data_IF_889750919750
#
_entry.id   IF_889750919750
#
_cell.length_a   1.000
_cell.length_b   1.000
_cell.length_c   1.000
_cell.angle_alpha   90.00
_cell.angle_beta   90.00
_cell.angle_gamma   90.00
#
_symmetry.space_group_name_H-M   'P 1'
#
loop_
_entity.id
_entity.type
_entity.pdbx_description
1 polymer ?
#
# COMPACT_ATOMS: atom_id res chain seq x y z
N UNK A 1 12.73 -4.29 -22.08
CA UNK A 1 12.90 -3.87 -20.65
C UNK A 1 12.65 -5.39 -19.20
N UNK A 2 12.91 -5.52 -18.36
CA UNK A 2 12.57 -6.50 -17.68
C UNK A 2 11.21 -6.59 -16.78
N UNK A 3 10.55 -7.21 -17.19
CA UNK A 3 8.94 -6.82 -16.18
C UNK A 3 8.93 -8.58 -15.74
N UNK A 4 8.69 -8.64 -14.35
CA UNK A 4 8.00 -9.80 -13.55
C UNK A 4 7.71 -9.27 -12.53
N UNK A 5 6.88 -11.20 -11.66
CA UNK A 5 6.24 -10.72 -10.49
C UNK A 5 7.37 -11.76 -9.84
N UNK A 6 7.29 -11.42 -8.56
CA UNK A 6 8.11 -12.27 -7.52
C UNK A 6 7.01 -12.54 -6.29
N UNK A 7 7.06 -13.71 -6.70
CA UNK A 7 6.02 -14.66 -5.30
C UNK A 7 6.97 -15.70 -4.95
N UNK A 8 6.06 -16.47 -3.97
CA UNK A 8 6.26 -17.29 -3.01
C UNK A 8 5.46 -18.11 -2.49
N UNK A 9 5.55 -19.65 -2.18
CA UNK A 9 4.61 -20.57 -2.07
C UNK A 9 3.47 -20.04 -0.72
N UNK A 10 4.46 -19.01 0.00
CA UNK A 10 3.82 -18.83 1.30
C UNK A 10 4.58 -17.75 1.73
N UNK A 11 3.60 -16.88 3.05
CA UNK A 11 4.13 -15.65 3.95
C UNK A 11 5.75 -16.15 4.48
N UNK A 12 6.26 -15.24 4.67
CA UNK A 12 7.62 -15.85 5.34
C UNK A 12 8.56 -16.05 4.65
N UNK A 13 8.36 -16.18 3.12
CA UNK A 13 9.44 -16.87 2.62
C UNK A 13 10.60 -16.01 2.34
N UNK A 14 10.10 -14.81 2.40
CA UNK A 14 11.67 -13.92 2.07
C UNK A 14 11.23 -13.41 0.70
N UNK A 15 9.85 -12.85 0.42
CA UNK A 15 9.60 -12.12 -0.72
C UNK A 15 10.30 -10.77 -0.60
N UNK A 16 9.80 -9.89 0.16
CA UNK A 16 10.25 -8.60 0.58
C UNK A 16 11.52 -8.48 0.42
N UNK A 17 12.24 -9.77 0.98
CA UNK A 17 13.78 -9.97 0.93
C UNK A 17 14.45 -9.34 -0.03
N UNK A 18 14.11 -10.00 -0.84
CA UNK A 18 14.61 -10.83 -2.31
C UNK A 18 14.69 -9.25 -3.39
N UNK A 19 13.08 -8.98 -3.27
CA UNK A 19 12.24 -7.66 -3.66
C UNK A 19 13.43 -6.56 -3.35
N UNK A 20 13.70 -6.11 -2.33
CA UNK A 20 14.40 -5.27 -1.96
C UNK A 20 15.90 -5.26 -2.43
N UNK A 21 16.48 -6.13 -2.11
CA UNK A 21 17.65 -7.03 -2.75
C UNK A 21 17.91 -6.41 -4.26
N UNK A 22 17.09 -7.59 -5.13
CA UNK A 22 16.74 -7.12 -6.68
C UNK A 22 16.60 -5.25 -7.08
N UNK A 23 16.02 -5.09 -6.52
CA UNK A 23 15.77 -3.43 -6.75
C UNK A 23 17.06 -2.38 -6.57
N UNK A 24 18.07 -3.01 -5.55
CA UNK A 24 19.16 -2.14 -4.99
C UNK A 24 19.90 -2.67 -6.01
N UNK A 25 20.50 -3.97 -6.39
CA UNK A 25 20.83 -4.71 -7.40
C UNK A 25 20.31 -3.78 -8.88
N UNK A 26 19.74 -4.07 -9.62
CA UNK A 26 19.26 -3.54 -10.71
C UNK A 26 19.53 -1.59 -10.64
N UNK A 27 19.46 -1.08 -9.79
CA UNK A 27 19.58 0.41 -9.66
C UNK A 27 21.37 0.75 -9.48
N UNK A 28 22.52 -0.73 -8.85
CA UNK A 28 23.57 -0.38 -8.90
C UNK A 28 23.82 -0.78 -10.58
N UNK A 29 23.08 -1.72 -11.24
CA UNK A 29 23.75 -1.65 -12.84
C UNK A 29 23.21 -0.60 -13.50
N UNK A 30 22.93 0.32 -13.01
CA UNK A 30 22.42 1.96 -13.55
C UNK A 30 21.00 1.41 -14.66
N UNK A 31 19.84 0.56 -14.47
CA UNK A 31 19.12 0.37 -14.83
C UNK A 31 17.80 0.99 -13.25
N UNK A 32 16.91 2.31 -14.56
CA UNK A 32 15.62 2.76 -13.64
C UNK A 32 14.65 1.75 -12.95
N UNK A 33 14.29 1.22 -12.32
CA UNK A 33 13.47 0.17 -11.93
C UNK A 33 12.41 0.92 -11.14
N UNK A 34 11.29 0.11 -11.24
CA UNK A 34 10.29 0.93 -10.92
C UNK A 34 9.41 0.12 -9.89
N UNK A 35 8.51 -0.27 -8.71
CA UNK A 35 7.94 -1.07 -7.86
C UNK A 35 6.73 -1.08 -7.78
N UNK A 36 6.25 -2.41 -7.90
CA UNK A 36 4.71 -2.73 -7.71
C UNK A 36 4.45 -3.72 -6.63
N UNK A 37 3.45 -3.39 -5.35
CA UNK A 37 3.53 -4.30 -4.78
C UNK A 37 1.86 -4.74 -4.98
N UNK A 38 1.73 -5.66 -4.58
CA UNK A 38 -0.18 -6.66 -4.72
C UNK A 38 -0.40 -6.08 -3.63
N UNK A 39 -1.74 -5.86 -3.55
CA UNK A 39 -2.92 -5.73 -2.33
C UNK A 39 -2.63 -4.32 -1.62
N UNK A 40 -3.20 -3.77 -0.67
CA UNK A 40 -3.30 -2.77 0.42
C UNK A 40 -2.11 -2.38 0.99
N UNK A 41 -1.04 -2.73 1.16
CA UNK A 41 -0.01 -2.42 1.77
C UNK A 41 0.62 -0.96 1.24
N UNK A 42 0.59 -0.70 2.66
CA UNK A 42 1.07 0.72 2.25
C UNK A 42 2.74 0.93 2.80
N UNK A 43 3.22 -0.26 3.44
CA UNK A 43 4.66 -0.09 4.15
C UNK A 43 5.29 -0.61 3.31
N UNK A 44 5.23 -1.50 2.06
CA UNK A 44 6.43 -2.08 1.07
C UNK A 44 6.61 -0.76 0.04
N UNK A 45 5.84 -0.05 -0.61
CA UNK A 45 5.72 0.96 -1.61
C UNK A 45 6.68 1.75 -0.68
N UNK A 46 6.26 2.58 0.50
CA UNK A 46 7.01 3.46 1.03
C UNK A 46 8.23 3.08 1.78
N UNK A 47 8.78 2.19 2.16
CA UNK A 47 9.92 1.74 2.06
C UNK A 47 10.52 1.49 1.12
N UNK A 48 10.71 0.68 -0.43
CA UNK A 48 10.16 1.61 -1.92
C UNK A 48 11.51 2.68 -2.04
N UNK A 49 10.40 3.29 -1.63
CA UNK A 49 10.27 5.10 -2.17
C UNK A 49 11.80 5.81 -1.14
N UNK A 50 11.31 5.54 0.20
CA UNK A 50 12.14 5.89 1.01
C UNK A 50 13.74 5.48 1.24
N UNK A 51 13.92 4.60 1.10
CA UNK A 51 15.19 4.05 1.60
C UNK A 51 15.85 3.63 0.64
N UNK A 52 15.14 2.67 -0.82
CA UNK A 52 15.88 2.94 -2.26
C UNK A 52 15.68 3.76 -2.77
N UNK A 53 15.22 4.81 -2.95
CA UNK A 53 15.05 5.85 -3.70
C UNK A 53 14.25 5.07 -4.73
N UNK A 54 13.44 3.82 -5.34
CA UNK A 54 12.70 3.43 -6.06
C UNK A 54 11.31 3.91 -6.08
N UNK A 55 10.50 4.42 -7.36
CA UNK A 55 9.63 4.22 -7.39
C UNK A 55 8.70 3.34 -6.95
N UNK A 56 7.61 3.62 -6.30
CA UNK A 56 6.99 2.32 -5.81
C UNK A 56 5.15 2.23 -5.73
N UNK A 57 4.61 1.41 -6.29
CA UNK A 57 3.00 1.89 -5.97
C UNK A 57 2.40 0.39 -5.94
N UNK A 58 0.73 1.06 -5.75
CA UNK A 58 -0.07 -0.59 -5.04
C UNK A 58 -0.76 -0.65 -6.60
N UNK A 59 -0.55 -2.15 -6.82
CA UNK A 59 -1.81 -3.14 -8.10
C UNK A 59 -2.77 -3.88 -7.22
N UNK A 60 -3.71 -3.60 -6.82
CA UNK A 60 -4.88 -4.90 -5.94
C UNK A 60 -5.92 -4.99 -6.79
N UNK A 61 -6.43 -6.09 -7.94
CA UNK A 61 -7.44 -6.79 -8.29
C UNK A 61 -8.67 -7.06 -7.07
N UNK A 62 -8.74 -6.76 -6.47
CA UNK A 62 -9.54 -6.68 -5.53
C UNK A 62 -10.27 -5.27 -5.35
N UNK A 63 -9.97 -4.35 -5.09
CA UNK A 63 -9.75 -3.10 -4.78
C UNK A 63 -10.46 -2.21 -6.26
N UNK A 64 -9.69 -2.74 -7.36
CA UNK A 64 -9.65 -2.15 -8.75
C UNK A 64 -10.33 -3.04 -10.00
N UNK A 65 -11.13 -2.54 -10.73
CA UNK A 65 -11.17 -3.11 -11.86
C UNK A 65 -10.04 -4.13 -12.51
N UNK A 66 -9.76 -4.75 -13.26
CA UNK A 66 -8.40 -5.50 -14.32
C UNK A 66 -8.09 -4.64 -14.82
N UNK A 67 -8.78 -4.14 -15.58
CA UNK A 67 -8.67 -2.79 -16.51
C UNK A 67 -7.69 -1.78 -15.91
N UNK A 68 -7.94 -0.63 -14.93
CA UNK A 68 -7.44 -0.18 -14.64
C UNK A 68 -6.42 -0.42 -13.39
N UNK A 69 -6.30 -1.65 -13.27
CA UNK A 69 -4.72 -2.46 -13.04
C UNK A 69 -3.61 -2.27 -13.81
N UNK A 70 -4.55 -2.86 -15.22
CA UNK A 70 -3.71 -2.62 -16.33
C UNK A 70 -3.12 -1.02 -17.06
N UNK A 71 -4.12 -0.29 -16.66
CA UNK A 71 -3.37 1.35 -17.30
C UNK A 71 -2.96 1.70 -16.25
N UNK A 72 -2.93 1.56 -14.28
CA UNK A 72 -1.82 2.14 -13.60
C UNK A 72 -0.67 1.60 -13.87
N UNK A 73 -0.56 0.26 -14.01
CA UNK A 73 0.72 -0.41 -14.05
C UNK A 73 1.71 -0.10 -15.70
N UNK A 74 0.40 0.29 -16.47
CA UNK A 74 1.36 0.35 -18.01
C UNK A 74 1.68 2.40 -17.58
N UNK A 75 1.33 3.32 -16.64
CA UNK A 75 1.23 4.51 -16.65
C UNK A 75 2.68 4.94 -15.83
N UNK A 76 2.54 3.58 -15.12
CA UNK A 76 4.06 4.33 -14.09
C UNK A 76 5.49 3.11 -14.25
N UNK A 77 4.90 1.88 -15.04
CA UNK A 77 6.06 1.53 -15.59
C UNK A 77 6.15 2.12 -16.96
N UNK A 78 6.14 3.45 -17.19
CA UNK A 78 6.15 4.04 -18.53
C UNK A 78 7.91 4.50 -18.00
N UNK A 79 9.29 4.66 -19.05
CA UNK A 79 10.08 5.04 -19.17
C UNK A 79 11.05 4.65 -17.88
N UNK A 80 10.76 3.79 -17.54
CA UNK A 80 11.41 2.69 -16.27
C UNK A 80 12.47 1.62 -17.11
N UNK A 81 13.59 1.49 -16.61
CA UNK A 81 14.76 0.08 -17.41
C UNK A 81 13.68 -1.12 -16.53
N UNK A 82 13.45 -1.20 -15.87
CA UNK A 82 12.95 -2.77 -14.76
C UNK A 82 11.74 -2.19 -14.16
N UNK A 83 10.76 -3.55 -14.54
CA UNK A 83 9.56 -3.59 -13.15
C UNK A 83 9.76 -4.53 -12.55
N UNK A 84 9.57 -4.27 -11.49
CA UNK A 84 9.21 -5.53 -10.09
C UNK A 84 7.96 -5.21 -9.43
N UNK A 85 6.67 -6.58 -9.85
CA UNK A 85 5.60 -6.75 -9.11
C UNK A 85 5.86 -7.51 -7.19
N UNK A 86 5.59 -7.49 -6.53
CA UNK A 86 5.96 -8.20 -5.32
C UNK A 86 4.65 -9.06 -4.69
N UNK A 87 4.47 -9.92 -5.02
CA UNK A 87 2.73 -10.71 -4.68
C UNK A 87 3.17 -10.54 -2.89
N UNK A 88 1.74 -10.21 -2.99
CA UNK A 88 1.35 -10.35 -1.26
C UNK A 88 1.09 -11.72 -0.90
N UNK A 89 0.86 -12.40 0.34
CA UNK A 89 0.68 -13.84 1.02
C UNK A 89 1.42 -15.37 -0.18
N UNK A 90 1.16 -16.14 -0.12
CA UNK A 90 1.14 -17.16 -0.93
C UNK A 90 1.17 -16.40 -1.89
N UNK A 91 1.34 -17.87 -3.54
CA UNK A 91 1.51 -17.13 -4.90
C UNK A 91 -0.02 -17.11 -5.08
N UNK A 92 -1.21 -18.35 -4.74
CA UNK A 92 -2.18 -18.66 -5.03
C UNK A 92 -3.16 -17.78 -3.94
N UNK A 93 -2.95 -17.25 -2.50
CA UNK A 93 -3.56 -17.08 -1.64
C UNK A 93 -4.43 -15.41 -1.85
N UNK A 94 -5.60 -15.65 -2.23
CA UNK A 94 -6.15 -14.10 -2.23
C UNK A 94 -7.54 -13.93 -1.41
N UNK A 95 -8.80 -13.76 -1.82
CA UNK A 95 -9.47 -12.85 -1.02
C UNK A 95 -10.11 -14.17 0.01
N UNK A 96 -10.26 -14.39 1.11
CA UNK A 96 -10.61 -15.68 1.38
C UNK A 96 -9.98 -16.91 1.21
N UNK A 97 -10.45 -17.87 0.82
CA UNK A 97 -10.07 -19.01 0.50
C UNK A 97 -9.93 -19.16 -0.93
N UNK A 98 -10.15 -18.21 -2.18
CA UNK A 98 -9.50 -18.38 -3.48
C UNK A 98 -8.65 -17.65 -3.99
N UNK A 99 -8.36 -18.13 -4.87
CA UNK A 99 -7.41 -17.61 -6.63
C UNK A 99 -7.39 -15.70 -6.18
N UNK A 100 -8.64 -15.12 -6.07
CA UNK A 100 -9.27 -13.60 -6.54
C UNK A 100 -8.16 -13.06 -5.82
N UNK A 101 -7.76 -11.71 -6.06
CA UNK A 101 -7.05 -10.82 -6.17
C UNK A 101 -5.44 -11.81 -5.53
N UNK A 102 -5.19 -12.73 -5.53
CA UNK A 102 -3.78 -12.98 -5.44
C UNK A 102 -2.85 -12.59 -6.57
N UNK A 103 -1.47 -13.09 -6.03
CA UNK A 103 -0.57 -13.14 -6.75
C UNK A 103 -0.57 -13.74 -8.31
N UNK A 104 -1.05 -14.90 -8.19
CA UNK A 104 -1.03 -15.25 -9.50
C UNK A 104 -2.61 -14.87 -10.38
N UNK A 105 -3.40 -14.10 -9.88
CA UNK A 105 -4.05 -13.77 -10.75
C UNK A 105 -3.61 -12.32 -11.28
N UNK A 106 -2.84 -11.99 -10.37
CA UNK A 106 -2.22 -10.39 -10.91
C UNK A 106 -1.20 -10.57 -12.18
N UNK A 107 -0.27 -11.58 -12.01
CA UNK A 107 1.13 -11.87 -13.28
C UNK A 107 -0.18 -12.57 -14.47
N UNK A 108 -1.36 -13.33 -14.26
CA UNK A 108 -2.10 -13.51 -15.48
C UNK A 108 -2.82 -11.92 -16.10
N UNK A 109 -3.14 -11.33 -15.14
CA UNK A 109 -3.67 -10.01 -15.21
C UNK A 109 -2.51 -9.14 -16.60
N UNK A 110 -1.80 -8.88 -15.93
CA UNK A 110 -0.35 -8.40 -16.87
C UNK A 110 0.13 -8.98 -17.89
N UNK A 111 0.11 -10.57 -18.02
CA UNK A 111 0.92 -11.29 -18.46
C UNK A 111 2.08 -11.21 -18.43
N UNK A 112 2.54 -11.28 -17.00
CA UNK A 112 4.20 -11.06 -16.51
C UNK A 112 4.45 -12.67 -15.72
N UNK A 113 6.05 -12.68 -16.36
CA UNK A 113 6.53 -14.02 -15.75
C UNK A 113 6.68 -13.93 -14.15
N UNK A 114 6.55 -14.97 -13.72
CA UNK A 114 6.68 -15.16 -12.35
C UNK A 114 8.00 -15.52 -11.92
N UNK A 115 9.06 -15.39 -10.87
CA UNK A 115 10.26 -15.61 -10.29
C UNK A 115 9.67 -15.96 -8.36
N UNK A 116 9.45 -17.79 -9.06
CA UNK A 116 8.78 -18.17 -7.47
C UNK A 116 10.34 -18.13 -6.71
N UNK A 117 9.98 -17.41 -5.62
CA UNK A 117 11.14 -17.11 -4.32
C UNK A 117 10.82 -17.99 -3.37
N UNK A 118 11.57 -19.05 -3.13
CA UNK A 118 11.47 -20.28 -2.28
C UNK A 118 12.57 -20.68 -1.28
N UNK A 119 11.73 -21.00 0.01
CA UNK A 119 13.03 -21.45 1.15
C UNK A 119 13.42 -22.64 1.26
N UNK A 120 14.54 -23.60 0.91
CA UNK A 120 14.85 -24.56 0.66
C UNK A 120 14.79 -25.63 2.52
N UNK A 121 14.17 -24.89 3.18
CA UNK A 121 14.52 -25.68 4.89
C UNK A 121 13.64 -26.89 4.96
N UNK A 122 14.77 -27.70 5.69
CA UNK A 122 14.57 -29.01 5.66
C UNK A 122 13.73 -29.99 4.42
N UNK A 123 14.03 -29.61 2.92
CA UNK A 123 13.39 -29.90 2.41
C UNK A 123 14.24 -29.98 0.67
N UNK A 124 14.48 -31.39 0.12
CA UNK A 124 15.39 -31.21 -1.25
C UNK A 124 14.23 -31.96 -2.08
N UNK A 125 13.87 -33.47 -2.28
CA UNK A 125 13.12 -33.67 -3.86
C UNK A 125 11.97 -33.21 -3.07
N UNK A 126 11.19 -33.46 -1.96
CA UNK A 126 9.89 -32.77 -1.87
C UNK A 126 9.75 -31.15 -2.22
N UNK A 127 10.45 -30.27 -2.17
CA UNK A 127 11.15 -28.85 -2.64
C UNK A 127 10.63 -28.98 -3.85
N UNK A 128 10.81 -29.66 -4.87
CA UNK A 128 10.79 -30.05 -6.31
C UNK A 128 9.21 -30.62 -6.46
N UNK A 129 8.53 -31.60 -5.46
CA UNK A 129 7.18 -31.32 -5.45
C UNK A 129 6.35 -30.30 -5.31
N UNK A 130 6.68 -29.75 -3.71
CA UNK A 130 5.82 -28.37 -3.97
C UNK A 130 5.79 -27.61 -4.94
N UNK A 131 7.35 -26.93 -5.80
CA UNK A 131 7.48 -26.41 -7.13
C UNK A 131 6.13 -26.65 -8.08
N UNK A 132 6.57 -28.20 -8.75
CA UNK A 132 5.43 -28.54 -9.65
C UNK A 132 3.92 -28.35 -9.32
N UNK A 133 3.52 -28.78 -7.91
CA UNK A 133 2.25 -28.69 -7.44
C UNK A 133 1.78 -26.89 -8.12
N UNK A 134 2.91 -26.26 -7.62
CA UNK A 134 2.31 -24.47 -7.86
C UNK A 134 2.40 -24.29 -9.18
N UNK A 135 3.65 -24.87 -9.99
CA UNK A 135 3.15 -24.93 -11.32
C UNK A 135 2.40 -25.65 -12.23
N UNK A 136 1.86 -26.31 -11.88
CA UNK A 136 0.11 -27.56 -12.36
C UNK A 136 -0.91 -27.14 -11.23
N UNK A 137 -1.14 -26.28 -10.75
CA UNK A 137 -2.50 -25.76 -10.14
C UNK A 137 -3.32 -25.39 -10.99
N UNK A 138 -3.07 -24.47 -11.73
CA UNK A 138 -3.74 -23.46 -12.82
C UNK A 138 -2.89 -23.70 -14.14
N UNK A 139 -3.96 -23.54 -14.98
CA UNK A 139 -2.94 -23.49 -16.57
C UNK A 139 -1.90 -23.30 -17.02
N UNK A 140 -2.25 -22.04 -16.59
CA UNK A 140 -1.03 -20.80 -17.18
C UNK A 140 -0.63 -19.95 -15.14
N UNK A 141 0.31 -20.92 -14.57
CA UNK A 141 1.05 -20.50 -14.04
C UNK A 141 1.82 -19.14 -13.58
N UNK A 142 2.49 -18.83 -15.10
CA UNK A 142 3.30 -18.40 -15.60
C UNK A 142 4.95 -18.27 -14.48
N UNK A 143 4.83 -18.81 -13.95
CA UNK A 143 6.33 -19.49 -13.14
C UNK A 143 7.03 -19.59 -14.16
N UNK A 144 7.82 -19.16 -14.35
CA UNK A 144 9.11 -18.91 -15.69
C UNK A 144 10.69 -19.22 -14.62
N UNK A 145 10.99 -19.28 -13.43
CA UNK A 145 12.03 -19.35 -13.04
C UNK A 145 11.63 -19.30 -11.75
N UNK A 146 13.25 -20.00 -10.51
CA UNK A 146 13.19 -20.23 -9.09
C UNK A 146 14.40 -19.63 -9.10
N UNK A 147 14.26 -18.95 -7.37
CA UNK A 147 15.49 -18.10 -6.63
C UNK A 147 15.64 -18.62 -5.36
N UNK A 148 16.30 -19.26 -4.87
CA UNK A 148 16.66 -19.71 -3.65
C UNK A 148 16.69 -18.64 -2.46
N UNK A 149 16.41 -18.44 -1.45
CA UNK A 149 16.27 -17.62 -0.69
C UNK A 149 16.66 -18.00 0.89
N UNK A 150 17.74 -17.81 1.54
CA UNK A 150 17.88 -18.11 2.97
C UNK A 150 19.12 -19.80 2.55
N UNK A 151 19.82 -19.83 1.25
CA UNK A 151 19.95 -20.69 1.06
C UNK A 151 21.68 -20.58 1.15
N UNK A 152 23.04 -21.81 1.12
CA UNK A 152 23.78 -21.54 1.05
C UNK A 152 24.91 -22.54 -0.17
N UNK A 153 25.67 -21.74 -0.69
CA UNK A 153 26.18 -22.14 -1.92
C UNK A 153 26.02 -23.66 -2.04
N UNK A 154 26.75 -24.63 -0.89
CA UNK A 154 26.53 -25.69 -0.88
C UNK A 154 25.57 -26.52 -1.44
N UNK A 155 24.24 -26.02 -0.73
CA UNK A 155 22.88 -26.19 -0.75
C UNK A 155 22.60 -25.84 -2.62
N UNK A 156 22.30 -24.81 -2.57
CA UNK A 156 22.53 -24.55 -4.16
C UNK A 156 23.12 -25.18 -5.20
N UNK A 157 24.52 -25.79 -5.00
CA UNK A 157 24.97 -26.62 -5.97
C UNK A 157 24.26 -27.81 -6.19
N UNK A 158 23.76 -28.50 -4.96
CA UNK A 158 23.04 -29.80 -4.96
C UNK A 158 21.67 -29.43 -5.39
N UNK A 159 20.97 -28.54 -4.93
CA UNK A 159 19.49 -27.95 -5.76
C UNK A 159 19.36 -27.91 -6.95
N UNK A 160 20.43 -27.12 -7.27
CA UNK A 160 20.08 -26.58 -9.29
C UNK A 160 19.60 -27.90 -9.79
N UNK A 161 20.38 -28.72 -10.13
CA UNK A 161 20.11 -29.51 -10.84
C UNK A 161 19.13 -30.55 -10.77
N UNK A 162 18.61 -30.69 -9.65
CA UNK A 162 17.70 -31.66 -8.93
C UNK A 162 16.33 -30.87 -9.19
N UNK A 163 15.81 -29.71 -8.78
CA UNK A 163 14.63 -28.55 -9.42
C UNK A 163 14.56 -28.55 -10.55
N UNK A 164 15.93 -28.11 -11.52
CA UNK A 164 16.24 -27.90 -12.56
C UNK A 164 15.49 -29.47 -13.53
N UNK A 165 16.16 -30.16 -13.09
CA UNK A 165 15.43 -31.62 -14.17
C UNK A 165 14.17 -31.76 -13.51
N UNK A 166 13.72 -31.94 -12.09
CA UNK A 166 12.35 -32.03 -11.90
C UNK A 166 10.99 -31.20 -12.84
N UNK A 167 11.35 -29.78 -12.05
CA UNK A 167 10.57 -29.04 -12.52
C UNK A 167 10.51 -28.25 -13.84
N UNK A 168 11.58 -28.61 -14.95
CA UNK A 168 11.73 -28.20 -16.12
C UNK A 168 11.83 -26.36 -16.07
N UNK A 169 12.35 -25.92 -14.31
CA UNK A 169 12.13 -24.78 -14.69
C UNK A 169 13.99 -24.20 -14.02
N UNK A 170 14.40 -22.98 -14.86
CA UNK A 170 16.17 -22.84 -14.42
C UNK A 170 15.51 -22.08 -12.87
N UNK A 171 16.69 -22.33 -12.12
CA UNK A 171 17.06 -22.24 -11.09
C UNK A 171 18.34 -20.65 -11.46
N UNK A 172 17.59 -19.70 -11.24
CA UNK A 172 18.29 -18.70 -11.27
C UNK A 172 19.53 -17.88 -10.43
N UNK A 173 19.62 -18.80 -8.93
CA UNK A 173 20.43 -18.03 -8.40
C UNK A 173 19.78 -18.16 -6.47
N UNK A 174 20.75 -17.85 -6.00
CA UNK A 174 19.94 -17.96 -4.17
C UNK A 174 20.71 -16.77 -3.64
N UNK A 175 20.25 -16.25 -2.58
CA UNK A 175 20.31 -15.36 -1.63
C UNK A 175 20.70 -15.72 -0.22
N UNK A 176 22.09 -16.21 -0.06
CA UNK A 176 22.86 -16.65 1.10
C UNK A 176 21.97 -15.96 2.41
N UNK A 177 21.99 -16.51 3.50
CA UNK A 177 21.51 -16.14 5.18
C UNK A 177 22.44 -15.32 4.80
N UNK A 178 22.11 -13.80 5.29
CA UNK A 178 22.94 -12.83 6.00
C UNK A 178 22.56 -12.14 7.23
N UNK A 179 23.22 -12.67 8.56
CA UNK A 179 22.88 -12.54 9.58
C UNK A 179 23.45 -10.86 9.87
N UNK A 180 24.04 -10.22 9.38
CA UNK A 180 24.15 -8.89 9.89
C UNK A 180 23.23 -7.64 8.92
N UNK A 181 22.67 -8.72 7.98
CA UNK A 181 21.95 -7.89 6.99
C UNK A 181 19.84 -7.89 6.93
N UNK A 182 20.03 -8.95 7.87
CA UNK A 182 18.66 -9.22 8.73
C UNK A 182 17.95 -8.10 8.91
N UNK A 183 16.52 -7.72 7.98
CA UNK A 183 15.55 -6.69 8.41
C UNK A 183 14.61 -7.38 9.24
N UNK A 184 14.85 -6.88 10.29
CA UNK A 184 13.75 -7.17 11.59
C UNK A 184 12.28 -6.90 10.94
N UNK A 185 11.76 -8.10 11.24
CA UNK A 185 10.25 -8.62 10.83
C UNK A 185 9.46 -7.25 11.21
N UNK A 186 8.53 -6.69 10.53
CA UNK A 186 7.82 -5.17 10.26
C UNK A 186 6.69 -6.35 11.32
N UNK A 187 6.78 -5.44 12.31
CA UNK A 187 5.21 -5.32 13.28
C UNK A 187 4.11 -4.67 12.68
N UNK A 188 3.66 -5.43 11.76
CA UNK A 188 2.15 -4.99 10.81
C UNK A 188 2.43 -2.98 10.81
N UNK A 189 3.80 -2.81 9.77
CA UNK A 189 3.66 -1.50 9.97
C UNK A 189 4.17 -0.73 11.31
N UNK A 190 4.09 -0.90 12.47
CA UNK A 190 4.79 -0.29 13.45
C UNK A 190 6.46 0.63 13.30
N UNK A 191 7.02 0.00 12.60
CA UNK A 191 8.03 0.88 12.28
C UNK A 191 8.39 1.06 10.59
N UNK A 192 8.31 2.30 10.41
CA UNK A 192 8.26 3.12 9.32
C UNK A 192 10.14 2.67 8.44
N UNK A 193 10.18 3.04 7.54
CA UNK A 193 11.48 2.72 7.05
C UNK A 193 12.42 3.85 7.65
N UNK A 194 11.78 5.24 7.75
CA UNK A 194 12.70 6.32 8.72
C UNK A 194 13.28 5.80 10.16
N UNK A 195 12.72 4.90 10.59
CA UNK A 195 13.06 4.65 11.95
C UNK A 195 13.70 3.34 12.48
N UNK A 196 14.27 2.63 10.97
CA UNK A 196 15.34 1.49 10.85
C UNK A 196 16.72 2.71 10.86
N UNK A 197 17.31 2.25 11.50
CA UNK A 197 18.80 2.88 11.32
C UNK A 197 19.69 1.33 10.77
N UNK A 198 20.48 1.86 9.64
CA UNK A 198 21.58 1.29 8.70
C UNK A 198 20.71 0.60 7.98
N UNK A 199 19.80 0.67 7.62
CA UNK A 199 18.72 -0.27 6.17
C UNK A 199 19.54 0.00 5.19
N UNK A 200 19.67 0.76 4.75
CA UNK A 200 20.42 1.32 3.34
C UNK A 200 21.62 0.61 3.11
N UNK A 201 22.60 0.38 4.54
CA UNK A 201 23.88 -0.73 4.22
C UNK A 201 23.48 -2.12 4.28
N UNK A 202 21.80 -2.51 5.27
CA UNK A 202 21.70 -3.69 5.03
C UNK A 202 21.13 -4.20 3.76
N UNK A 203 20.59 -3.95 2.94
CA UNK A 203 20.02 -3.76 1.96
C UNK A 203 21.02 -3.94 0.81
N UNK A 204 21.96 -2.73 0.81
CA UNK A 204 23.49 -3.02 0.26
C UNK A 204 24.23 -4.15 -0.15
N UNK A 205 24.23 -4.76 1.60
CA UNK A 205 25.01 -6.49 1.58
C UNK A 205 24.06 -7.45 1.02
N UNK A 206 22.85 -7.54 0.91
CA UNK A 206 21.69 -8.30 0.32
C UNK A 206 21.96 -8.14 -1.07
N UNK A 207 21.94 -6.79 -1.72
CA UNK A 207 22.31 -6.42 -2.98
C UNK A 207 23.40 -7.16 -3.57
N UNK A 208 24.43 -6.84 -2.79
CA UNK A 208 25.66 -7.72 -3.25
C UNK A 208 26.01 -9.07 -3.29
N UNK A 209 25.47 -9.63 -2.54
CA UNK A 209 24.83 -11.04 -2.60
C UNK A 209 24.44 -11.55 -3.59
N UNK A 210 23.11 -11.02 -3.91
CA UNK A 210 22.47 -11.49 -5.06
C UNK A 210 23.28 -10.79 -6.38
N UNK A 211 23.71 -10.31 -6.63
CA UNK A 211 24.29 -9.80 -7.56
C UNK A 211 25.42 -10.78 -8.08
N UNK A 212 26.47 -11.36 -7.34
CA UNK A 212 26.91 -12.34 -7.24
C UNK A 212 27.05 -13.64 -7.46
N UNK A 213 25.60 -13.46 -6.95
CA UNK A 213 25.12 -15.21 -6.82
C UNK A 213 23.58 -15.33 -8.02
N UNK A 214 23.21 -14.48 -8.71
CA UNK A 214 22.45 -14.70 -9.31
C UNK A 214 22.44 -14.64 -11.29
N UNK A 215 22.02 -15.46 -11.66
CA UNK A 215 22.47 -15.72 -13.41
C UNK A 215 21.39 -14.34 -14.26
N UNK A 216 22.31 -13.47 -14.32
CA UNK A 216 21.40 -12.18 -14.50
C UNK A 216 20.71 -12.48 -16.29
N UNK A 217 21.63 -13.17 -16.72
CA UNK A 217 21.54 -13.52 -18.24
C UNK A 217 20.12 -14.07 -18.55
N UNK A 218 20.31 -15.33 -17.80
CA UNK A 218 18.94 -15.82 -17.89
C UNK A 218 17.92 -15.34 -17.29
N UNK A 219 17.75 -14.81 -16.22
CA UNK A 219 16.83 -13.95 -15.53
C UNK A 219 16.44 -12.74 -16.52
N UNK A 220 17.59 -11.93 -17.71
CA UNK A 220 16.93 -11.15 -18.42
C UNK A 220 16.20 -11.79 -19.69
N UNK A 221 16.95 -12.80 -20.03
CA UNK A 221 15.92 -13.59 -20.87
C UNK A 221 14.74 -13.96 -21.16
N UNK A 222 14.39 -14.31 -19.38
CA UNK A 222 12.83 -14.99 -19.15
C UNK A 222 12.11 -13.33 -19.11
N UNK A 223 12.58 -12.29 -18.47
CA UNK A 223 11.72 -11.31 -18.37
C UNK A 223 11.80 -9.94 -19.20
N UNK A 224 12.45 -10.49 -20.14
CA UNK A 224 12.21 -9.17 -21.06
C UNK A 224 11.14 -9.34 -22.10
N UNK A 225 10.45 -7.90 -21.78
CA UNK A 225 8.71 -7.74 -22.54
C UNK A 225 8.65 -6.52 -23.20
N UNK A 226 8.26 -6.19 -24.18
CA UNK A 226 8.02 -5.18 -24.59
C UNK A 226 7.47 -4.06 -23.62
N UNK A 227 7.39 -2.96 -23.83
CA UNK A 227 7.27 -1.34 -22.29
C UNK A 227 5.69 -1.62 -22.87
N UNK A 228 5.12 -1.19 -21.94
CA UNK A 228 3.80 -0.85 -21.64
C UNK A 228 3.61 0.32 -23.00
N UNK A 229 2.70 0.26 -23.58
CA UNK A 229 1.91 1.27 -24.42
C UNK A 229 1.68 2.09 -23.05
N UNK A 230 2.41 3.16 -23.22
CA UNK A 230 2.27 4.63 -22.64
C UNK A 230 0.84 5.16 -22.72
N UNK A 231 0.06 5.08 -21.21
CA UNK A 231 -1.49 5.54 -21.46
C UNK A 231 -1.15 7.28 -21.31
N UNK A 232 -1.70 7.89 -22.02
CA UNK A 232 -1.58 9.59 -21.51
C UNK A 232 -2.42 9.78 -20.55
N UNK A 233 -1.52 10.31 -19.72
CA UNK A 233 -2.47 10.62 -18.62
C UNK A 233 -3.44 11.50 -18.90
N UNK A 234 -4.87 11.53 -17.74
CA UNK A 234 -5.90 12.33 -18.14
C UNK A 234 -5.35 13.37 -18.09
N UNK A 235 -6.08 14.53 -18.63
CA UNK A 235 -5.96 16.21 -18.84
C UNK A 235 -6.28 16.55 -17.47
N UNK A 236 -5.18 17.17 -17.30
CA UNK A 236 -4.97 17.83 -15.74
C UNK A 236 -6.05 19.14 -15.99
N UNK A 237 -7.01 18.83 -15.26
CA UNK A 237 -8.17 19.47 -14.80
C UNK A 237 -7.54 20.90 -14.44
N UNK A 238 -7.72 22.28 -14.35
CA UNK A 238 -6.98 23.19 -13.83
C UNK A 238 -8.36 23.59 -12.79
N UNK A 239 -8.10 22.63 -11.53
CA UNK A 239 -9.35 23.66 -11.23
C UNK A 239 -9.00 24.80 -9.84
N UNK A 240 -7.67 24.05 -9.79
CA UNK A 240 -7.28 25.72 -8.83
C UNK A 240 -7.03 25.53 -7.43
N UNK A 241 -7.53 24.42 -6.43
CA UNK A 241 -8.24 24.12 -5.16
C UNK A 241 -7.01 24.15 -4.57
N UNK A 242 -6.60 23.85 -3.45
CA UNK A 242 -6.07 23.71 -2.74
C UNK A 242 -6.43 22.83 -1.61
N UNK A 243 -5.62 21.39 -1.35
CA UNK A 243 -6.40 20.47 -0.45
C UNK A 243 -4.67 20.58 0.41
N UNK A 244 -4.98 20.29 1.74
CA UNK A 244 -3.87 20.20 2.50
C UNK A 244 -4.13 18.56 2.72
N UNK A 245 -3.00 17.88 2.89
CA UNK A 245 -2.83 16.57 3.16
C UNK A 245 -1.87 16.39 4.16
N UNK A 246 -2.17 15.83 5.07
CA UNK A 246 -1.02 15.48 6.70
C UNK A 246 -0.48 14.10 6.36
N UNK A 247 0.87 14.70 6.27
CA UNK A 247 2.24 13.71 5.99
C UNK A 247 3.09 13.82 7.41
N UNK A 248 3.25 12.95 7.81
CA UNK A 248 4.43 12.61 9.15
C UNK A 248 4.61 10.89 9.20
N UNK A 249 5.60 11.08 10.52
CA UNK A 249 5.18 9.74 11.37
C UNK A 249 3.99 9.11 11.61
N UNK A 250 3.27 10.15 12.00
CA UNK A 250 1.64 9.62 12.25
C UNK A 250 0.80 9.57 11.01
N UNK A 251 1.00 10.32 10.23
CA UNK A 251 -0.26 10.41 9.12
C UNK A 251 1.00 9.91 7.92
N UNK A 252 1.08 8.28 7.63
CA UNK A 252 1.90 7.83 5.89
C UNK A 252 1.36 6.75 5.55
N UNK A 253 -0.13 6.92 5.77
CA UNK A 253 -0.55 5.79 5.02
C UNK A 253 -1.50 6.50 3.86
N UNK A 254 -0.85 6.83 2.90
CA UNK A 254 -1.23 7.71 1.64
C UNK A 254 -0.78 6.69 0.45
N UNK A 255 -1.75 6.04 -0.03
CA UNK A 255 -1.36 5.60 -1.47
C UNK A 255 -1.18 6.80 -3.02
N UNK A 256 -0.06 6.41 -3.20
CA UNK A 256 0.73 7.29 -4.09
C UNK A 256 -0.40 7.60 -5.28
N UNK A 257 -0.99 6.54 -5.73
CA UNK A 257 -2.12 6.59 -6.73
C UNK A 257 -3.23 7.38 -6.21
N UNK A 258 -3.64 7.75 -5.02
CA UNK A 258 -5.04 8.43 -4.45
C UNK A 258 -4.33 10.32 -4.59
N UNK A 259 -2.99 10.41 -4.35
CA UNK A 259 -2.29 11.50 -4.06
C UNK A 259 -2.73 11.88 -5.46
N UNK A 260 -2.04 10.75 -7.01
CA UNK A 260 -2.10 11.47 -8.05
C UNK A 260 -3.47 11.73 -8.99
N UNK A 261 -4.26 11.01 -8.44
CA UNK A 261 -5.72 10.84 -8.78
C UNK A 261 -6.57 12.33 -8.14
N UNK A 262 -6.43 12.78 -6.86
CA UNK A 262 -6.34 14.47 -6.75
C UNK A 262 -5.55 15.38 -8.01
N UNK A 263 -4.21 15.00 -8.33
CA UNK A 263 -3.62 16.17 -8.60
C UNK A 263 -4.29 15.99 -10.30
N UNK A 264 -4.42 15.14 -10.80
CA UNK A 264 -5.48 15.04 -11.88
C UNK A 264 -6.42 15.57 -12.02
N UNK A 265 -7.53 14.97 -10.91
CA UNK A 265 -8.76 15.88 -10.83
C UNK A 265 -8.77 17.62 -10.55
N UNK A 266 -7.64 18.21 -10.32
CA UNK A 266 -7.00 19.56 -10.89
C UNK A 266 -6.71 20.28 -9.30
N UNK A 267 -6.48 19.30 -7.84
CA UNK A 267 -5.44 19.52 -6.63
C UNK A 267 -4.31 20.03 -6.20
N UNK A 268 -4.49 21.24 -6.23
CA UNK A 268 -2.62 21.38 -5.82
C UNK A 268 -2.64 20.71 -4.03
N UNK A 269 -1.71 19.74 -4.13
CA UNK A 269 -1.76 19.32 -3.29
C UNK A 269 -0.54 19.78 -1.97
N UNK A 270 -1.26 20.29 -1.15
CA UNK A 270 0.36 21.07 0.52
C UNK A 270 0.58 20.46 1.27
N UNK A 271 1.48 19.71 1.80
CA UNK A 271 1.33 18.77 2.64
C UNK A 271 2.39 19.62 4.12
N UNK A 272 1.73 19.10 5.29
CA UNK A 272 1.64 19.69 6.76
C UNK A 272 1.87 18.41 7.65
N UNK A 273 2.35 18.92 8.58
CA UNK A 273 2.77 17.95 9.41
C UNK A 273 1.74 18.08 10.81
N UNK A 274 0.71 17.48 11.38
CA UNK A 274 -0.21 18.08 12.21
C UNK A 274 0.70 17.38 13.85
N UNK A 275 2.24 16.85 13.90
CA UNK A 275 2.65 16.60 14.68
C UNK A 275 3.93 17.74 15.11
N UNK A 276 4.17 18.69 13.66
CA UNK A 276 5.34 19.48 13.88
C UNK A 276 4.42 20.69 13.69
N UNK A 277 3.75 21.09 12.81
CA UNK A 277 3.20 22.16 12.41
C UNK A 277 2.36 22.91 13.21
N UNK A 278 2.36 24.29 13.33
CA UNK A 278 1.06 25.13 14.52
C UNK A 278 -0.04 25.14 13.97
N UNK A 279 0.08 25.62 12.30
CA UNK A 279 -1.32 25.94 11.38
C UNK A 279 -1.11 25.03 10.20
N UNK A 280 -2.69 24.96 10.17
CA UNK A 280 -3.15 24.39 8.54
C UNK A 280 -2.11 25.16 7.67
N UNK A 281 -1.91 25.23 6.39
CA UNK A 281 -1.65 25.50 5.37
C UNK A 281 -2.80 27.00 4.92
N UNK A 282 -2.22 27.67 4.33
CA UNK A 282 -2.93 28.90 3.95
C UNK A 282 -3.97 28.65 3.09
N UNK A 283 -5.13 29.22 2.57
CA UNK A 283 -5.93 29.12 1.67
C UNK A 283 -6.46 27.63 0.85
N UNK A 284 -6.55 26.61 1.80
CA UNK A 284 -6.62 25.44 1.82
C UNK A 284 -8.15 25.40 1.86
N UNK A 285 -9.15 24.94 0.29
CA UNK A 285 -10.10 24.29 0.21
C UNK A 285 -10.99 22.62 0.73
N UNK A 286 -9.79 22.17 0.70
CA UNK A 286 -9.97 20.44 1.53
C UNK A 286 -8.66 20.42 2.32
N UNK A 287 -9.15 18.83 2.93
CA UNK A 287 -8.41 18.37 4.27
C UNK A 287 -8.19 17.09 4.06
N UNK A 288 -7.25 16.60 3.67
CA UNK A 288 -6.96 14.85 3.91
C UNK A 288 -6.44 14.38 4.55
N UNK A 289 -6.76 13.41 5.41
CA UNK A 289 -6.09 13.15 6.77
C UNK A 289 -6.07 11.57 6.61
N UNK A 290 -5.04 11.40 6.16
CA UNK A 290 -4.49 9.94 5.64
C UNK A 290 -4.63 8.86 7.17
N UNK A 291 -4.74 7.65 6.84
CA UNK A 291 -4.25 6.48 8.02
C UNK A 291 -2.71 6.53 8.73
N UNK A 292 -2.25 5.91 9.12
CA UNK A 292 -0.63 6.24 9.79
C UNK A 292 -0.80 5.69 11.00
N UNK A 293 -0.21 6.21 12.27
CA UNK A 293 0.33 5.88 13.40
C UNK A 293 -0.46 6.89 14.53
N UNK A 294 -1.53 7.46 14.82
CA UNK A 294 -1.19 8.29 15.63
C UNK A 294 -1.45 7.89 17.03
N UNK A 295 -1.82 6.46 17.31
CA UNK A 295 -1.32 6.26 18.84
C UNK A 295 0.07 6.26 19.06
N UNK A 296 1.01 6.16 18.60
CA UNK A 296 2.53 6.00 18.60
C UNK A 296 3.03 7.54 18.95
N UNK A 297 2.14 8.74 18.38
CA UNK A 297 2.31 9.79 18.51
C UNK A 297 1.37 10.96 19.07
N UNK A 298 0.35 10.38 20.03
CA UNK A 298 -0.54 10.32 20.39
C UNK A 298 -0.77 11.59 21.52
N UNK A 299 0.44 11.64 22.29
CA UNK A 299 1.17 12.52 23.18
C UNK A 299 1.39 14.05 22.21
N UNK A 300 2.61 14.14 21.18
CA UNK A 300 2.97 15.27 20.50
C UNK A 300 1.50 15.38 20.08
N UNK A 301 0.94 14.65 19.60
CA UNK A 301 -0.41 15.30 18.65
C UNK A 301 -1.39 16.40 19.68
N UNK A 302 -1.63 15.23 20.60
CA UNK A 302 -2.18 16.05 21.99
C UNK A 302 -1.47 17.40 22.20
N UNK A 303 -0.20 17.46 22.82
CA UNK A 303 0.58 18.78 22.90
C UNK A 303 0.39 20.05 21.67
N UNK A 304 0.18 19.49 20.58
CA UNK A 304 0.30 20.45 19.48
C UNK A 304 -1.67 21.04 19.48
N UNK A 305 -1.80 21.90 20.52
CA UNK A 305 -3.24 21.93 20.68
C UNK A 305 -3.70 23.15 19.71
N UNK A 306 -2.66 24.07 19.11
CA UNK A 306 -2.83 24.92 18.38
C UNK A 306 -3.43 24.27 16.80
N UNK A 307 -2.86 23.44 16.46
CA UNK A 307 -3.00 22.45 15.48
C UNK A 307 -4.64 21.63 15.87
N UNK A 308 -4.57 21.01 16.47
CA UNK A 308 -6.09 20.31 16.96
C UNK A 308 -6.84 21.20 16.92
N UNK A 309 -6.93 22.74 17.50
CA UNK A 309 -7.77 23.50 17.40
C UNK A 309 -8.49 23.97 16.00
N UNK A 310 -7.15 24.06 15.45
CA UNK A 310 -7.30 24.60 13.73
C UNK A 310 -7.97 23.99 12.97
N UNK A 311 -7.69 22.32 12.98
CA UNK A 311 -8.57 21.55 12.26
C UNK A 311 -9.78 21.38 12.52
N UNK A 312 -10.00 21.00 14.00
CA UNK A 312 -11.58 21.07 14.38
C UNK A 312 -12.37 22.55 13.88
N UNK A 313 -11.87 23.49 13.94
CA UNK A 313 -12.48 24.61 13.67
C UNK A 313 -12.63 25.16 11.87
N UNK A 314 -11.61 24.32 11.36
CA UNK A 314 -11.99 24.00 9.94
C UNK A 314 -13.04 23.40 9.52
N UNK A 315 -12.66 21.80 10.29
CA UNK A 315 -13.95 20.59 9.64
C UNK A 315 -15.30 21.41 10.35
N UNK A 316 -15.66 21.54 11.37
CA UNK A 316 -16.80 22.28 11.95
C UNK A 316 -17.03 23.40 11.06
N UNK A 317 -16.24 24.07 10.33
CA UNK A 317 -16.51 25.32 9.34
C UNK A 317 -16.74 24.83 8.00
N UNK A 318 -17.39 23.36 7.93
CA UNK A 318 -17.73 23.21 6.70
C UNK A 318 -16.41 22.64 5.90
N UNK A 319 -14.86 22.75 6.15
CA UNK A 319 -14.02 22.42 5.30
C UNK A 319 -14.35 21.08 4.63
N UNK A 320 -14.56 20.86 3.11
CA UNK A 320 -14.47 18.93 2.97
C UNK A 320 -13.20 18.58 3.71
N UNK A 321 -13.54 17.40 4.43
CA UNK A 321 -12.31 16.79 4.77
C UNK A 321 -13.02 15.28 4.76
N UNK A 322 -11.67 14.76 4.37
CA UNK A 322 -11.88 13.59 4.37
C UNK A 322 -10.74 12.68 5.37
N UNK A 323 -10.81 11.23 6.34
CA UNK A 323 -10.09 11.23 6.93
C UNK A 323 -10.49 10.05 7.44
N UNK A 324 -9.07 9.07 7.03
CA UNK A 324 -9.09 7.16 7.17
C UNK A 324 -8.27 6.80 7.98
N UNK A 325 -9.19 6.12 9.11
CA UNK A 325 -8.12 5.15 9.91
C UNK A 325 -7.68 5.79 10.99
N UNK A 326 -6.19 6.15 10.79
CA UNK A 326 -5.61 7.13 11.81
C UNK A 326 -5.97 8.33 11.39
N UNK A 327 -6.08 9.14 10.71
CA UNK A 327 -7.00 10.63 10.05
C UNK A 327 -8.75 10.43 10.80
N UNK A 328 -9.26 9.40 11.17
CA UNK A 328 -10.35 9.15 11.72
C UNK A 328 -10.38 9.33 13.28
N UNK A 329 -9.19 8.34 14.10
CA UNK A 329 -8.91 8.62 15.38
C UNK A 329 -8.62 9.24 15.90
N UNK A 330 -7.67 10.60 14.88
CA UNK A 330 -7.42 11.96 15.12
C UNK A 330 -8.52 12.88 15.29
N UNK A 331 -9.72 13.00 14.23
CA UNK A 331 -10.70 13.68 14.65
C UNK A 331 -11.93 13.11 16.07
N UNK A 332 -11.35 11.92 16.61
CA UNK A 332 -11.81 11.73 17.71
C UNK A 332 -11.83 12.85 18.91
N UNK A 333 -12.26 12.26 20.30
CA UNK A 333 -12.45 13.24 21.52
C UNK A 333 -11.08 12.73 22.03
N UNK A 334 -10.57 11.56 22.04
CA UNK A 334 -9.18 10.93 22.81
C UNK A 334 -8.73 9.62 21.53
N UNK A 335 -7.55 9.34 21.79
CA UNK A 335 -6.90 8.26 21.74
C UNK A 335 -5.79 7.89 22.73
N UNK A 336 -5.88 6.51 23.08
CA UNK A 336 -5.32 5.95 23.65
C UNK A 336 -3.62 5.52 22.68
N UNK A 337 -2.86 5.85 23.69
CA UNK A 337 -1.42 5.61 23.44
C UNK A 337 -0.96 3.65 23.71
N UNK A 338 -0.02 3.49 23.16
CA UNK A 338 0.25 1.84 23.53
C UNK A 338 0.51 1.55 24.70
N UNK A 339 0.57 2.69 25.72
CA UNK A 339 0.36 2.36 27.15
C UNK A 339 -0.92 2.50 28.10
N UNK A 340 -1.86 2.81 26.99
CA UNK A 340 -3.30 3.14 27.34
C UNK A 340 -3.52 4.37 28.25
N UNK A 341 -2.59 5.48 28.12
CA UNK A 341 -3.16 6.96 28.46
C UNK A 341 -3.83 7.23 27.05
N UNK A 342 -5.12 7.88 27.49
CA UNK A 342 -5.52 8.70 26.81
C UNK A 342 -5.52 10.06 26.92
N UNK A 343 -5.05 10.41 25.62
CA UNK A 343 -4.43 11.65 24.95
C UNK A 343 -6.06 12.71 24.16
N UNK A 344 -5.94 13.79 24.90
CA UNK A 344 -7.02 14.70 23.54
C UNK A 344 -6.21 14.76 22.38
N UNK A 345 -7.71 14.57 21.34
CA UNK A 345 -7.33 14.62 20.09
C UNK A 345 -8.11 16.04 19.42
N UNK A 346 -8.70 16.39 18.06
CA UNK A 346 -9.10 17.17 17.61
C UNK A 346 -10.37 17.55 18.13
N UNK A 347 -11.27 16.46 18.59
CA UNK A 347 -12.78 16.41 19.09
C UNK A 347 -13.75 17.23 18.55
N UNK A 348 -13.59 16.85 17.11
CA UNK A 348 -14.74 16.80 15.96
C UNK A 348 -15.59 15.99 15.94
N UNK A 349 -15.71 14.82 16.46
CA UNK A 349 -16.49 13.36 16.70
C UNK A 349 -16.28 13.01 17.46
N UNK A 350 -17.52 12.48 18.04
CA UNK A 350 -18.16 11.50 19.68
C UNK A 350 -17.07 10.45 20.02
N UNK A 351 -16.68 9.69 18.80
CA UNK A 351 -15.69 9.14 19.86
C UNK A 351 -14.29 9.07 20.40
N UNK A 352 -14.39 8.30 20.92
CA UNK A 352 -12.47 7.87 21.35
C UNK A 352 -11.85 6.75 21.19
N UNK A 353 -10.69 7.31 20.54
CA UNK A 353 -10.31 5.70 19.92
C UNK A 353 -9.43 5.14 21.35
N UNK A 354 -9.49 3.69 21.15
CA UNK A 354 -8.86 3.13 22.43
C UNK A 354 -8.44 1.97 21.67
N UNK A 355 -6.99 1.33 22.74
CA UNK A 355 -6.54 0.05 22.58
C UNK A 355 -7.02 -1.23 22.72
N UNK A 356 -7.09 -2.32 21.92
CA UNK A 356 -7.83 -3.23 22.53
C UNK A 356 -7.31 -4.69 22.68
N UNK A 357 -6.08 -4.15 22.31
CA UNK A 357 -4.87 -5.50 22.64
C UNK A 357 -5.10 -7.00 21.85
N UNK A 358 -5.97 -6.92 20.70
CA UNK A 358 -5.68 -7.39 19.52
C UNK A 358 -6.52 -6.99 18.13
N UNK A 359 -6.45 -8.10 17.13
CA UNK A 359 -6.48 -7.10 15.61
C UNK A 359 -8.03 -7.42 15.47
N UNK A 360 -8.77 -5.78 15.43
CA UNK A 360 -10.21 -5.53 15.42
C UNK A 360 -10.54 -6.11 14.27
N UNK A 361 -9.88 -5.48 12.74
CA UNK A 361 -10.52 -5.56 11.35
C UNK A 361 -9.52 -6.14 10.97
N UNK A 362 -9.46 -6.62 9.83
CA UNK A 362 -8.49 -7.60 8.61
C UNK A 362 -9.37 -7.30 7.76
N UNK A 363 -8.53 -6.90 6.46
CA UNK A 363 -8.86 -7.35 4.74
C UNK A 363 -9.73 -6.70 4.50
N UNK A 364 -10.39 -7.36 3.42
CA UNK A 364 -11.16 -6.75 2.23
C UNK A 364 -12.57 -6.90 2.56
N UNK A 365 -13.28 -5.90 2.21
CA UNK A 365 -14.97 -5.70 2.65
C UNK A 365 -15.45 -4.74 1.18
N UNK A 366 -17.02 -4.54 1.04
CA UNK A 366 -17.90 -4.13 0.56
C UNK A 366 -18.17 -3.12 1.49
N UNK A 367 -18.40 -1.85 1.27
CA UNK A 367 -18.94 -0.67 1.76
C UNK A 367 -19.93 -0.03 1.48
N UNK A 368 -21.05 0.13 1.32
CA UNK A 368 -22.41 0.82 1.06
C UNK A 368 -22.98 2.09 1.55
N UNK A 369 -22.89 3.09 1.00
CA UNK A 369 -23.44 4.55 1.10
C UNK A 369 -25.20 4.44 1.84
N UNK A 370 -25.24 4.87 3.21
CA UNK A 370 -26.70 4.84 2.99
C UNK A 370 -27.18 6.59 2.86
N UNK A 371 -26.78 7.74 2.57
CA UNK A 371 -27.12 8.55 1.65
C UNK A 371 -26.25 9.05 1.33
N UNK A 372 -26.66 10.79 0.46
CA UNK A 372 -25.73 11.19 0.02
C UNK A 372 -24.67 11.87 0.87
N UNK A 373 -23.46 11.92 0.30
CA UNK A 373 -22.23 12.57 1.11
C UNK A 373 -21.46 13.59 -0.03
N UNK A 374 -19.79 13.78 0.54
CA UNK A 374 -19.22 14.41 0.03
C UNK A 374 -18.71 13.57 -1.11
N UNK A 375 -17.93 12.49 -0.77
CA UNK A 375 -17.74 11.22 -1.31
C UNK A 375 -18.60 10.39 -2.23
N UNK A 376 -19.85 10.28 -2.07
CA UNK A 376 -21.05 9.06 -2.29
C UNK A 376 -22.18 9.30 -2.44
N UNK A 377 -22.60 8.65 -3.38
CA UNK A 377 -24.61 8.70 -3.19
C UNK A 377 -25.01 7.21 -2.90
N UNK A 378 -26.54 7.72 -2.39
CA UNK A 378 -27.41 6.58 -1.47
C UNK A 378 -26.91 5.60 -2.43
N UNK A 379 -26.93 4.31 -1.56
CA UNK A 379 -26.72 3.15 -2.04
C UNK A 379 -25.32 3.12 -3.35
N UNK A 380 -24.20 3.66 -3.55
CA UNK A 380 -23.04 3.43 -3.97
C UNK A 380 -22.27 2.71 -2.97
N UNK A 381 -21.42 1.42 -4.02
CA UNK A 381 -20.86 0.55 -3.33
C UNK A 381 -19.75 0.52 -3.78
N UNK A 382 -18.81 0.80 -2.45
CA UNK A 382 -16.90 0.69 -3.06
C UNK A 382 -16.35 -0.78 -2.04
N UNK A 383 -15.47 -1.33 -3.21
CA UNK A 383 -14.38 -2.49 -2.15
C UNK A 383 -12.99 -1.56 -1.23
N UNK A 384 -12.86 -1.87 0.00
CA UNK A 384 -12.32 -1.24 0.87
C UNK A 384 -11.26 -2.15 1.59
N UNK A 385 -10.56 -2.09 2.16
CA UNK A 385 -9.64 -2.36 3.09
C UNK A 385 -9.42 -2.10 4.58
N UNK A 386 -9.65 -2.76 5.20
CA UNK A 386 -9.56 -2.05 6.96
C UNK A 386 -8.25 -3.08 7.45
N UNK A 387 -7.43 -2.44 8.32
CA UNK A 387 -6.40 -3.08 8.97
C UNK A 387 -6.35 -2.68 10.37
N UNK A 388 -6.82 -2.36 11.49
CA UNK A 388 -6.31 -1.81 12.97
C UNK A 388 -6.46 -2.70 14.12
N UNK A 389 -5.51 -2.20 14.93
CA UNK A 389 -5.41 -2.64 16.45
C UNK A 389 -6.50 -2.01 17.56
N UNK A 390 -6.41 -0.65 17.15
CA UNK A 390 -7.39 -0.12 17.73
C UNK A 390 -8.68 0.27 17.50
N UNK A 391 -9.27 0.49 18.17
CA UNK A 391 -10.65 0.69 17.66
C UNK A 391 -11.53 2.04 18.20
N UNK A 392 -12.87 2.48 17.89
CA UNK A 392 -13.08 3.57 18.58
C UNK A 392 -14.72 3.42 19.36
N UNK A 393 -14.96 4.11 20.32
CA UNK A 393 -16.18 4.09 21.24
C UNK A 393 -17.29 4.47 20.49
N UNK A 394 -16.96 4.89 19.37
CA UNK A 394 -17.93 5.43 18.49
C UNK A 394 -17.71 5.27 16.55
N UNK A 395 -18.08 3.98 16.06
CA UNK A 395 -17.64 3.84 14.47
C UNK A 395 -18.70 4.61 13.89
N UNK A 396 -19.10 5.46 13.96
CA UNK A 396 -20.22 6.00 12.80
C UNK A 396 -21.45 5.16 12.46
N UNK A 397 -21.94 5.05 11.77
CA UNK A 397 -23.41 4.24 11.30
C UNK A 397 -23.58 4.76 9.78
N UNK A 398 -22.95 5.89 9.15
CA UNK A 398 -23.44 6.32 7.63
C UNK A 398 -23.18 5.47 6.90
N UNK A 399 -22.67 4.25 6.63
CA UNK A 399 -21.73 3.36 5.99
C UNK A 399 -22.60 1.65 6.75
N UNK A 400 -22.95 0.95 5.98
CA UNK A 400 -22.94 -0.83 6.09
C UNK A 400 -22.10 -1.42 5.04
N UNK A 401 -21.11 -2.29 6.10
CA UNK A 401 -20.39 -3.13 5.53
C UNK A 401 -20.48 -4.36 5.67
N UNK A 402 -20.04 -4.82 3.93
CA UNK A 402 -20.53 -6.56 4.38
C UNK A 402 -18.71 -7.08 3.60
N UNK A 403 -18.53 -7.92 4.42
CA UNK A 403 -16.95 -9.14 4.49
C UNK A 403 -17.91 -10.37 3.94
N UNK A 404 -19.27 -10.82 4.42
CA UNK A 404 -19.29 -12.20 4.40
C UNK A 404 -20.91 -11.91 4.74
N UNK A 405 -21.42 -13.54 4.84
CA UNK A 405 -22.75 -13.32 5.31
C UNK A 405 -23.01 -13.41 7.08
N UNK A 406 -21.63 -13.59 7.55
CA UNK A 406 -21.62 -13.61 8.67
C UNK A 406 -20.79 -12.32 9.53
N UNK A 407 -19.97 -12.01 8.57
CA UNK A 407 -19.58 -10.55 8.86
C UNK A 407 -19.71 -9.47 8.22
N UNK A 408 -20.92 -8.52 9.19
CA UNK A 408 -21.50 -7.25 8.81
C UNK A 408 -21.23 -6.25 9.67
N UNK A 409 -20.92 -5.18 9.75
CA UNK A 409 -21.23 -4.36 10.01
C UNK A 409 -21.20 -2.81 9.70
N UNK A 410 -22.00 -1.84 10.88
CA UNK A 410 -21.97 -0.33 10.21
C UNK A 410 -20.99 0.83 10.78
N UNK A 411 -20.57 1.30 9.79
CA UNK A 411 -19.11 2.49 10.42
C UNK A 411 -19.06 4.00 9.65
N UNK A 412 -18.45 4.44 9.88
CA UNK A 412 -18.39 5.86 9.20
C UNK A 412 -19.36 6.69 9.39
N UNK A 413 -18.32 8.36 9.14
CA UNK A 413 -19.33 9.48 9.43
C UNK A 413 -19.41 9.95 8.11
N UNK A 414 -20.40 10.15 7.80
CA UNK A 414 -20.63 10.85 6.00
C UNK A 414 -21.12 12.30 6.27
N UNK A 415 -21.09 13.25 5.59
CA UNK A 415 -22.20 14.68 5.47
C UNK A 415 -21.80 15.40 3.92
N UNK A 416 -22.55 16.29 3.74
CA UNK A 416 -21.36 16.81 2.36
C UNK A 416 -20.36 17.57 2.63
N UNK A 417 -20.16 17.52 3.79
CA UNK A 417 -18.45 18.11 3.72
C UNK A 417 -17.53 16.84 4.45
N UNK A 418 -17.78 16.01 4.92
CA UNK A 418 -17.02 15.24 5.93
C UNK A 418 -16.88 13.61 5.11
N UNK A 419 -15.95 12.96 4.91
CA UNK A 419 -16.00 11.70 5.44
C UNK A 419 -14.50 10.85 6.12
N UNK A 420 -15.44 10.35 7.02
CA UNK A 420 -14.29 9.73 8.40
C UNK A 420 -14.57 8.01 8.37
N UNK A 421 -13.49 7.28 8.82
CA UNK A 421 -14.02 5.87 9.16
C UNK A 421 -12.74 5.33 9.28
N UNK A 422 -12.62 4.58 9.39
CA UNK A 422 -11.74 2.94 9.47
C UNK A 422 -11.45 2.83 8.09
N UNK A 423 -12.04 2.47 7.41
CA UNK A 423 -12.03 1.95 5.89
C UNK A 423 -10.98 3.05 5.36
N UNK A 424 -10.17 2.27 4.53
CA UNK A 424 -9.18 3.15 3.56
C UNK A 424 -9.86 2.58 2.37
N UNK A 425 -9.77 4.02 1.51
CA UNK A 425 -10.38 4.19 0.52
C UNK A 425 -9.31 3.68 -0.86
N UNK A 426 -9.42 3.10 -1.87
CA UNK A 426 -8.48 3.14 -2.82
C UNK A 426 -8.81 3.81 -4.59
N UNK A 427 -8.60 5.20 -4.21
CA UNK A 427 -9.41 6.03 -5.06
C UNK A 427 -9.08 5.69 -6.90
N UNK A 428 -8.09 5.06 -7.24
CA UNK A 428 -8.05 4.96 -8.76
C UNK A 428 -9.11 4.11 -9.35
N UNK A 429 -9.46 4.80 -10.13
CA UNK A 429 -10.47 4.11 -11.08
C UNK A 429 -12.30 4.37 -10.59
N UNK A 430 -11.84 5.45 -9.51
CA UNK A 430 -13.03 5.62 -8.76
C UNK A 430 -13.40 7.28 -9.47
N UNK A 431 -14.70 7.82 -9.13
CA UNK A 431 -15.10 9.33 -8.63
C UNK A 431 -14.46 10.15 -7.80
N UNK A 432 -14.18 9.13 -6.61
CA UNK A 432 -14.11 9.85 -5.63
C UNK A 432 -12.88 11.04 -5.21
N UNK A 433 -12.13 11.04 -6.55
CA UNK A 433 -10.93 12.20 -5.97
C UNK A 433 -11.55 13.40 -7.21
N UNK A 434 -12.34 13.28 -7.99
CA UNK A 434 -13.06 14.26 -8.97
C UNK A 434 -14.49 15.26 -7.69
N UNK A 435 -14.68 13.71 -7.00
CA UNK A 435 -16.08 15.01 -6.11
C UNK A 435 -15.81 15.38 -5.07
N UNK A 436 -14.76 14.93 -4.89
CA UNK A 436 -13.50 15.77 -3.47
C UNK A 436 -13.45 16.86 -3.75
N UNK A 437 -12.52 16.88 -4.93
CA UNK A 437 -12.13 18.19 -5.58
C UNK A 437 -13.59 19.25 -6.05
N UNK A 438 -14.65 18.98 -6.57
CA UNK A 438 -16.03 19.46 -6.87
C UNK A 438 -16.41 20.18 -5.41
N UNK A 439 -16.44 19.28 -4.27
CA UNK A 439 -16.58 19.63 -2.88
C UNK A 439 -15.61 20.78 -2.69
N UNK A 440 -14.52 21.21 -2.74
CA UNK A 440 -13.41 22.16 -2.42
C UNK A 440 -13.58 22.74 -3.58
N UNK A 441 -13.80 22.79 -4.20
CA UNK A 441 -14.42 24.30 -5.48
C UNK A 441 -15.54 24.95 -4.92
N UNK A 442 -16.58 24.21 -4.24
CA UNK A 442 -17.73 24.35 -3.68
C UNK A 442 -17.58 25.32 -2.50
N UNK A 443 -16.48 24.87 -1.87
CA UNK A 443 -16.47 25.54 -0.24
C UNK A 443 -15.42 26.85 -0.79
N UNK A 444 -14.42 27.00 -1.72
CA UNK A 444 -13.83 27.93 -2.35
C UNK A 444 -14.39 29.22 -2.93
N UNK A 445 -15.49 28.44 -3.82
CA UNK A 445 -16.56 29.78 -4.15
C UNK A 445 -17.62 30.62 -2.91
N UNK A 446 -17.71 29.77 -2.25
CA UNK A 446 -18.54 30.18 -0.83
C UNK A 446 -17.88 31.34 -0.03
N UNK A 447 -16.57 30.72 0.78
CA UNK A 447 -15.42 31.93 1.19
C UNK A 447 -15.21 32.90 0.09
N UNK A 448 -15.59 33.13 -1.10
CA UNK A 448 -15.14 34.06 -1.72
C UNK A 448 -16.15 35.22 -1.63
N UNK A 449 -17.80 34.74 -1.57
CA UNK A 449 -18.97 35.14 -1.65
C UNK A 449 -19.22 35.90 0.02
N UNK A 450 -18.51 35.28 0.78
CA UNK A 450 -18.71 35.89 2.10
C UNK A 450 -18.05 36.69 2.21
N UNK A 451 -16.78 37.29 1.74
CA UNK A 451 -15.69 38.55 2.05
C UNK A 451 -15.91 39.60 0.94
N UNK A 452 -16.79 39.22 0.21
CA UNK A 452 -17.39 40.30 -1.12
C UNK A 452 -18.34 40.81 -0.20
#
# INVERSE_FOLDING_TARGET
MMQFVIAAPRSGSGKTTVTCALLAALKKRGMDPCAFKSGPDYIDPMFHRSVLGVESHNLDLYLSAKNTVRELYAHYAAGHGAVVCEGAMGFYDGQGLTTRASAWELADALDLPVLLVVQPKGASVTLAAEIQGLVHFKPESHIAGILLNDCSEKLFRMLKPLLETETGLPVLGYLPRLPQAVVESRYLGLKTAGEITDLAQKIGLLADALEANLDWATLEALTERPAPAPVPPPALQTAGVRIAVAQDKAFCFAYAETLDCLRTAGAELVFFSPVHDTALPEDICGLYLPGGYPELYARPLSENKTMRDAIRDAVNGGLPTVAECGGFLYLGQTLEDASGTAWPMAGVLPGKGIKVGRLVRFGYADMTAKADSLLFHAGEHLYIHEFHHWDSTDNGSDFSVWKSEKVQWECGFASMSLYAGFPHLYWAGTPLPRRFVSGAKFYQRQKRNTHD
#
